data_IF_043241528674
#
_entry.id   IF_043241528674
#
_cell.length_a   1.000
_cell.length_b   1.000
_cell.length_c   1.000
_cell.angle_alpha   90.00
_cell.angle_beta   90.00
_cell.angle_gamma   90.00
#
_symmetry.space_group_name_H-M   'P 1'
#
loop_
_entity.id
_entity.type
_entity.pdbx_description
1 polymer ?
#
# COMPACT_ATOMS: atom_id res chain seq x y z
N UNK A 1 0.70 -71.89 23.81
CA UNK A 1 -0.61 -70.67 25.06
C UNK A 1 0.06 -69.32 24.92
N UNK A 2 0.99 -68.47 24.17
CA UNK A 2 1.66 -67.37 24.44
C UNK A 2 1.23 -66.40 23.24
N UNK A 3 0.24 -66.49 22.69
CA UNK A 3 0.16 -65.43 21.32
C UNK A 3 -0.91 -64.18 21.61
N UNK A 4 -1.60 -64.62 22.86
CA UNK A 4 -2.89 -63.54 23.17
C UNK A 4 -2.55 -62.20 23.71
N UNK A 5 -1.34 -62.14 24.40
CA UNK A 5 -1.06 -61.30 25.27
C UNK A 5 0.10 -60.11 24.15
N UNK A 6 0.73 -60.74 23.36
CA UNK A 6 1.70 -59.84 22.28
C UNK A 6 0.92 -59.10 21.42
N UNK A 7 -0.14 -59.80 20.93
CA UNK A 7 -0.72 -58.69 19.60
C UNK A 7 -1.71 -58.10 20.66
N UNK A 8 -2.22 -58.09 21.62
CA UNK A 8 -2.59 -56.56 22.04
C UNK A 8 -2.00 -55.58 22.36
N UNK A 9 -0.49 -55.64 23.21
CA UNK A 9 0.38 -54.54 22.82
C UNK A 9 1.24 -53.80 22.25
N UNK A 10 1.61 -54.71 20.92
CA UNK A 10 1.70 -54.10 19.86
C UNK A 10 0.48 -53.39 18.81
N UNK A 11 -0.54 -53.90 18.95
CA UNK A 11 -2.02 -52.92 18.09
C UNK A 11 -1.99 -51.94 19.25
N UNK A 12 -2.19 -51.95 20.29
CA UNK A 12 -1.97 -50.73 21.17
C UNK A 12 -0.75 -49.63 20.88
N UNK A 13 0.38 -50.03 20.59
CA UNK A 13 1.40 -49.00 20.01
C UNK A 13 1.61 -48.40 18.94
N UNK A 14 1.13 -49.59 18.18
CA UNK A 14 0.82 -49.32 16.62
C UNK A 14 -0.47 -48.40 16.16
N UNK A 15 -1.43 -48.07 17.11
CA UNK A 15 -2.58 -47.18 17.33
C UNK A 15 -2.10 -45.74 18.22
N UNK A 16 -1.30 -46.00 18.71
CA UNK A 16 -0.50 -44.38 19.70
C UNK A 16 0.12 -44.16 18.80
N UNK A 17 1.02 -44.92 17.96
CA UNK A 17 2.30 -43.89 16.99
C UNK A 17 1.05 -43.60 15.82
N UNK A 18 0.10 -44.22 15.49
CA UNK A 18 -0.88 -43.84 14.20
C UNK A 18 -1.69 -42.50 14.71
N UNK A 19 -1.93 -42.49 16.13
CA UNK A 19 -2.71 -40.85 16.61
C UNK A 19 -1.48 -39.89 16.67
N UNK A 20 -0.15 -39.81 16.76
CA UNK A 20 0.79 -39.06 17.01
C UNK A 20 1.08 -38.76 15.71
N UNK A 21 1.45 -39.75 14.44
CA UNK A 21 1.28 -38.95 13.00
C UNK A 21 0.11 -38.46 12.49
N UNK A 22 -0.78 -38.48 12.90
CA UNK A 22 -2.47 -37.68 12.17
C UNK A 22 -2.15 -36.48 12.90
N UNK A 23 -1.82 -36.18 14.44
CA UNK A 23 -1.59 -35.24 15.12
C UNK A 23 -0.55 -34.21 14.37
N UNK A 24 0.40 -34.38 13.92
CA UNK A 24 1.73 -34.10 13.39
C UNK A 24 1.33 -33.86 12.31
N UNK A 25 0.87 -34.78 11.36
CA UNK A 25 0.20 -34.14 10.40
C UNK A 25 -0.92 -32.93 10.09
N UNK A 26 -1.89 -32.99 10.66
CA UNK A 26 -2.70 -31.51 11.02
C UNK A 26 -2.07 -30.30 11.47
N UNK A 27 -1.13 -30.60 12.35
CA UNK A 27 -0.12 -29.82 12.95
C UNK A 27 0.45 -28.97 11.69
N UNK A 28 1.03 -29.84 10.81
CA UNK A 28 1.74 -29.41 9.56
C UNK A 28 1.22 -28.69 8.77
N UNK A 29 -0.24 -29.25 8.54
CA UNK A 29 -1.57 -28.52 7.71
C UNK A 29 -1.76 -26.77 8.37
N UNK A 30 -1.98 -27.10 9.68
CA UNK A 30 -1.98 -25.72 9.79
C UNK A 30 -0.96 -24.67 9.92
N UNK A 31 0.15 -25.18 10.07
CA UNK A 31 1.97 -24.77 9.85
C UNK A 31 1.60 -23.87 8.25
N UNK A 32 1.49 -24.77 7.78
CA UNK A 32 1.22 -24.46 6.38
C UNK A 32 0.64 -23.52 5.66
N UNK A 33 -0.86 -23.33 6.10
CA UNK A 33 -1.92 -22.56 6.04
C UNK A 33 -1.53 -21.08 6.78
N UNK A 34 -0.82 -21.11 7.96
CA UNK A 34 -0.37 -19.97 8.43
C UNK A 34 1.02 -19.19 7.72
N UNK A 35 1.64 -20.23 7.29
CA UNK A 35 2.85 -19.85 6.52
C UNK A 35 2.27 -19.04 5.11
N UNK A 36 1.41 -20.03 4.66
CA UNK A 36 0.66 -19.11 3.60
C UNK A 36 -0.28 -17.43 3.29
N UNK A 37 -0.89 -17.91 4.67
CA UNK A 37 -1.18 -16.84 4.99
C UNK A 37 -0.28 -15.59 5.13
N UNK A 38 0.56 -15.48 6.23
CA UNK A 38 1.90 -14.62 6.35
C UNK A 38 2.67 -14.23 5.26
N UNK A 39 2.85 -15.22 4.02
CA UNK A 39 3.08 -15.19 2.92
C UNK A 39 2.59 -14.02 1.77
N UNK A 40 0.94 -14.00 1.15
CA UNK A 40 -0.31 -13.88 1.18
C UNK A 40 0.30 -12.19 2.03
N UNK A 41 0.04 -11.86 2.50
CA UNK A 41 0.23 -10.75 3.74
C UNK A 41 1.71 -10.06 2.74
N UNK A 42 2.56 -10.65 3.10
CA UNK A 42 4.30 -9.67 2.94
C UNK A 42 4.00 -9.75 1.27
N UNK A 43 4.01 -10.27 0.69
CA UNK A 43 3.55 -9.82 -0.65
C UNK A 43 2.89 -9.04 -1.15
N UNK A 44 1.68 -8.81 -0.65
CA UNK A 44 0.55 -7.48 -0.60
C UNK A 44 0.98 -6.27 -0.14
N UNK A 45 1.72 -6.20 1.26
CA UNK A 45 2.34 -5.29 1.72
C UNK A 45 3.58 -4.98 0.86
N UNK A 46 4.86 -5.38 0.35
CA UNK A 46 5.62 -4.97 -1.02
C UNK A 46 4.78 -4.59 -2.31
N UNK A 47 3.92 -5.21 -2.58
CA UNK A 47 2.71 -4.63 -4.08
C UNK A 47 2.37 -2.90 -3.68
N UNK A 48 2.27 -2.99 -2.04
CA UNK A 48 1.36 -1.65 -1.43
C UNK A 48 2.60 -0.16 -1.62
N UNK A 49 3.51 -0.64 -1.36
CA UNK A 49 5.31 -0.10 -1.17
C UNK A 49 5.18 0.14 -2.47
N UNK A 50 5.68 -0.52 -3.57
CA UNK A 50 5.85 -0.67 -4.72
C UNK A 50 4.91 0.73 -5.49
N UNK A 51 3.55 0.50 -5.13
CA UNK A 51 2.97 1.11 -5.80
C UNK A 51 2.44 2.38 -5.34
N UNK A 52 2.87 2.77 -3.83
CA UNK A 52 2.98 4.18 -3.31
C UNK A 52 3.77 4.64 -3.59
N UNK A 53 5.06 4.07 -3.99
CA UNK A 53 6.39 4.91 -4.47
C UNK A 53 6.05 5.41 -6.22
N UNK A 54 5.12 4.72 -6.75
CA UNK A 54 4.24 5.07 -7.87
C UNK A 54 2.67 6.63 -8.16
N UNK A 55 3.46 6.92 -6.53
CA UNK A 55 2.87 7.89 -6.38
C UNK A 55 1.04 7.72 -6.33
N UNK A 56 0.20 6.36 -6.11
CA UNK A 56 -0.74 5.93 -6.44
C UNK A 56 -1.00 5.41 -4.63
N UNK A 57 -2.08 5.69 -4.30
CA UNK A 57 -2.62 4.98 -3.23
C UNK A 57 -2.94 3.46 -3.53
N UNK A 58 -2.39 2.07 -2.10
CA UNK A 58 -2.73 0.69 -2.57
C UNK A 58 -4.11 0.33 -2.78
N UNK A 59 -4.90 0.99 -1.83
CA UNK A 59 -6.38 1.10 -2.14
C UNK A 59 -7.13 1.51 -3.41
N UNK A 60 -6.45 1.90 -4.36
CA UNK A 60 -6.77 2.31 -5.69
C UNK A 60 -6.50 1.24 -6.56
N UNK A 61 -5.61 0.62 -6.20
CA UNK A 61 -5.20 -0.64 -7.25
C UNK A 61 -5.52 -1.91 -6.96
N UNK A 62 -6.06 -1.89 -5.76
CA UNK A 62 -7.08 -3.11 -5.29
C UNK A 62 -8.64 -3.04 -5.36
N UNK A 63 -9.20 -1.69 -5.61
CA UNK A 63 -10.17 -1.40 -6.27
C UNK A 63 -10.71 -1.55 -7.26
N UNK A 64 -9.58 -1.24 -8.42
CA UNK A 64 -9.49 -1.59 -9.48
C UNK A 64 -9.77 -3.31 -10.00
N UNK A 65 -9.87 -3.75 -8.99
CA UNK A 65 -10.30 -5.07 -8.98
C UNK A 65 -8.49 -5.93 -9.65
N UNK A 66 -7.46 -5.17 -9.52
CA UNK A 66 -6.29 -6.45 -9.10
C UNK A 66 -6.44 -7.52 -8.37
N UNK A 67 -5.75 -8.49 -9.25
CA UNK A 67 -5.45 -10.22 -8.38
C UNK A 67 -3.89 -9.90 -7.68
N UNK A 68 -3.67 -10.42 -6.49
CA UNK A 68 -2.26 -10.76 -6.14
C UNK A 68 -1.42 -11.38 -7.08
N UNK A 69 -2.27 -12.33 -7.54
CA UNK A 69 -1.66 -13.53 -8.49
C UNK A 69 -1.01 -12.67 -10.14
N UNK A 70 -1.75 -11.62 -10.70
CA UNK A 70 -1.14 -11.50 -11.85
C UNK A 70 -0.06 -10.27 -11.89
N UNK A 71 0.15 -10.28 -10.35
CA UNK A 71 0.93 -9.00 -10.15
C UNK A 71 2.44 -9.80 -9.64
N UNK A 72 2.90 -10.60 -9.46
CA UNK A 72 3.63 -11.89 -8.62
C UNK A 72 4.75 -12.61 -10.16
N UNK A 73 5.72 -12.92 -9.98
CA UNK A 73 6.46 -13.32 -10.89
C UNK A 73 6.39 -14.50 -10.62
N UNK A 74 6.86 -15.89 -11.43
CA UNK A 74 6.95 -17.11 -11.63
C UNK A 74 7.72 -17.61 -10.05
N UNK A 75 8.57 -16.97 -9.49
CA UNK A 75 8.93 -17.33 -8.01
C UNK A 75 8.12 -16.62 -6.67
N UNK A 76 6.74 -16.00 -7.44
CA UNK A 76 6.05 -15.31 -5.91
C UNK A 76 6.56 -14.31 -5.60
N UNK A 77 7.67 -13.38 -6.13
CA UNK A 77 7.85 -12.11 -6.03
C UNK A 77 7.19 -10.72 -7.04
N UNK A 78 6.94 -10.06 -5.86
CA UNK A 78 6.32 -8.54 -7.06
C UNK A 78 7.15 -8.60 -7.69
N UNK A 79 6.39 -8.57 -9.29
CA UNK A 79 7.09 -7.63 -10.53
C UNK A 79 6.55 -6.65 -10.76
N UNK A 80 7.99 -5.69 -10.66
CA UNK A 80 7.66 -4.06 -10.71
C UNK A 80 7.16 -3.51 -12.03
N UNK A 81 7.67 -4.70 -12.90
CA UNK A 81 6.59 -4.32 -14.53
C UNK A 81 4.96 -4.70 -13.93
N UNK A 82 4.31 -6.14 -14.33
CA UNK A 82 3.36 -5.81 -14.06
C UNK A 82 2.97 -4.66 -13.14
N UNK A 83 3.18 -4.85 -12.10
CA UNK A 83 2.60 -3.62 -10.93
C UNK A 83 1.92 -2.55 -11.73
N UNK A 84 3.42 -2.49 -12.58
CA UNK A 84 3.50 -1.07 -12.83
C UNK A 84 2.27 -0.76 -13.52
N UNK A 85 2.20 -1.73 -15.08
CA UNK A 85 1.46 -1.74 -15.52
C UNK A 85 -0.38 -1.88 -15.28
N UNK A 86 -0.54 -2.35 -13.87
CA UNK A 86 -1.73 -2.50 -13.43
C UNK A 86 -2.29 -1.11 -12.88
N UNK A 87 -1.29 -0.62 -12.16
CA UNK A 87 -1.30 0.81 -11.32
C UNK A 87 -1.63 1.79 -12.41
N UNK A 88 -1.06 1.74 -13.52
CA UNK A 88 -1.63 2.35 -14.97
C UNK A 88 -3.20 2.06 -15.42
N UNK A 89 -3.27 0.99 -15.65
CA UNK A 89 -4.66 0.28 -16.00
C UNK A 89 -5.50 0.79 -14.97
N UNK A 90 -5.49 0.99 -13.55
CA UNK A 90 -6.44 1.45 -12.40
C UNK A 90 -6.53 2.95 -12.32
N UNK A 91 -5.19 3.56 -12.68
CA UNK A 91 -5.53 4.83 -13.14
C UNK A 91 -6.57 5.60 -14.09
N UNK A 92 -6.13 5.16 -15.19
CA UNK A 92 -7.43 4.63 -16.00
C UNK A 92 -8.61 4.57 -16.04
N UNK A 93 -8.86 3.61 -15.29
CA UNK A 93 -10.32 3.06 -15.03
C UNK A 93 -11.05 3.52 -13.84
N UNK A 94 -10.21 4.63 -13.05
CA UNK A 94 -10.64 5.45 -11.89
C UNK A 94 -10.45 7.02 -12.23
N UNK A 95 -10.25 6.84 -13.61
CA UNK A 95 -9.93 8.42 -13.78
C UNK A 95 -9.02 9.10 -12.98
N UNK A 96 -8.04 8.67 -12.52
CA UNK A 96 -7.04 9.24 -10.99
C UNK A 96 -6.20 10.01 -12.43
N UNK A 97 -6.74 11.02 -12.54
CA UNK A 97 -5.56 12.41 -13.55
C UNK A 97 -4.94 12.93 -12.11
N UNK A 98 -3.22 12.98 -12.62
CA UNK A 98 -2.40 13.76 -11.96
C UNK A 98 -2.91 14.95 -11.57
N UNK A 99 -3.66 15.17 -10.79
CA UNK A 99 -3.74 16.80 -9.93
C UNK A 99 -2.62 17.45 -9.85
N UNK A 100 -2.00 18.12 -10.77
CA UNK A 100 -0.54 18.98 -10.81
C UNK A 100 -1.08 20.03 -9.39
N UNK A 101 0.04 19.74 -8.38
CA UNK A 101 -0.09 20.98 -7.24
C UNK A 101 0.00 22.21 -7.69
N UNK A 102 -1.37 22.59 -7.89
CA UNK A 102 -1.58 24.37 -7.93
C UNK A 102 -0.33 24.45 -7.43
N UNK A 103 0.03 25.92 -8.42
CA UNK A 103 1.65 26.42 -7.99
C UNK A 103 0.92 27.52 -6.55
N UNK A 104 1.53 27.43 -6.05
CA UNK A 104 1.57 28.41 -4.34
C UNK A 104 1.15 29.94 -5.19
N UNK A 105 -0.60 30.28 -4.71
CA UNK A 105 -0.59 31.46 -5.15
C UNK A 105 0.45 32.47 -5.06
N UNK A 106 1.72 33.34 -5.72
CA UNK A 106 2.71 34.05 -4.91
C UNK A 106 2.16 35.03 -4.47
N UNK A 107 2.74 35.26 -2.92
CA UNK A 107 2.11 36.50 -2.38
C UNK A 107 0.39 36.65 -2.44
N UNK A 108 0.08 35.93 -1.59
CA UNK A 108 -1.51 36.45 -1.35
C UNK A 108 -1.27 37.84 0.22
N UNK A 109 -1.18 39.04 -0.97
CA UNK A 109 -0.78 39.91 -0.13
C UNK A 109 -1.82 40.26 0.16
N UNK A 110 -2.84 40.54 1.86
CA UNK A 110 -3.66 40.88 1.61
C UNK A 110 -3.93 42.51 1.93
N UNK A 111 -4.67 43.13 1.03
CA UNK A 111 -4.52 44.36 0.93
C UNK A 111 -4.27 44.88 -0.43
N UNK A 112 -3.93 43.88 -1.17
CA UNK A 112 -3.54 44.25 -2.58
C UNK A 112 -4.88 44.38 -3.90
N UNK A 113 -6.01 44.52 -3.28
CA UNK A 113 -7.31 45.28 -4.13
C UNK A 113 -7.37 46.78 -3.60
N UNK A 114 -6.42 47.17 -2.62
CA UNK A 114 -6.53 48.38 -2.52
C UNK A 114 -5.82 49.72 -3.47
N UNK A 115 -6.79 50.06 -4.28
CA UNK A 115 -6.06 51.52 -5.44
C UNK A 115 -5.13 52.06 -4.64
N UNK A 116 -3.47 52.01 -4.91
CA UNK A 116 -2.69 52.91 -4.17
C UNK A 116 -3.00 54.71 -4.93
N UNK A 117 -3.70 55.28 -3.60
CA UNK A 117 -3.99 56.34 -3.65
C UNK A 117 -3.09 57.20 -4.65
N UNK A 118 -3.41 57.89 -5.91
CA UNK A 118 -2.60 58.99 -6.35
C UNK A 118 -2.32 59.97 -5.15
N UNK A 119 -0.95 60.60 -5.28
CA UNK A 119 -0.11 61.60 -4.26
C UNK A 119 -1.12 62.58 -4.54
N UNK A 120 -2.33 63.19 -3.14
CA UNK A 120 -2.76 64.49 -3.07
C UNK A 120 -1.82 65.74 -2.98
N UNK A 121 -2.19 66.00 -4.29
CA UNK A 121 -1.48 67.62 -5.19
C UNK A 121 -1.69 68.41 -3.87
N UNK A 122 -2.77 68.29 -3.16
CA UNK A 122 -2.91 69.57 -1.97
C UNK A 122 -1.85 69.18 -1.00
N UNK A 123 -1.44 67.82 -0.46
CA UNK A 123 -0.34 67.73 0.43
C UNK A 123 1.03 68.15 -0.10
N UNK A 124 0.99 67.50 -1.91
CA UNK A 124 2.32 68.06 -2.40
C UNK A 124 2.28 69.77 -2.38
N UNK A 125 1.54 70.82 -2.58
CA UNK A 125 1.64 72.32 -2.21
C UNK A 125 2.24 72.51 -0.66
N UNK A 126 2.06 72.29 0.80
CA UNK A 126 2.57 72.06 1.74
C UNK A 126 3.46 71.19 2.10
N UNK A 127 4.32 70.23 1.33
CA UNK A 127 5.56 69.97 1.41
C UNK A 127 6.66 70.86 1.45
N UNK A 128 7.93 70.40 2.39
CA UNK A 128 8.89 71.27 1.82
C UNK A 128 9.35 71.51 0.76
N UNK A 129 8.88 72.79 0.11
CA UNK A 129 9.98 73.05 -0.97
C UNK A 129 10.78 73.58 -0.60
N UNK A 130 12.22 72.54 -0.94
CA UNK A 130 13.61 72.50 -0.72
C UNK A 130 13.76 74.36 -1.72
N UNK A 131 14.18 75.37 -1.06
CA UNK A 131 15.02 76.33 -1.34
C UNK A 131 16.38 76.35 -1.71
N UNK A 132 16.75 76.37 -2.56
CA UNK A 132 18.26 76.51 -2.71
C UNK A 132 19.16 77.47 -1.82
#
# INVERSE_FOLDING_TARGET
>A
MATADQESDDDANANHEAAKWRTKLRESESQNTAIATRLENMQRAAIDTHVTALGMKPAALWASGAKLEDLLDDTGVPDAAKVAQAAQAAKETLGIVAVKPSKPVGSLRSGASAPTPKGNKWVEAFGPHGSE
#
